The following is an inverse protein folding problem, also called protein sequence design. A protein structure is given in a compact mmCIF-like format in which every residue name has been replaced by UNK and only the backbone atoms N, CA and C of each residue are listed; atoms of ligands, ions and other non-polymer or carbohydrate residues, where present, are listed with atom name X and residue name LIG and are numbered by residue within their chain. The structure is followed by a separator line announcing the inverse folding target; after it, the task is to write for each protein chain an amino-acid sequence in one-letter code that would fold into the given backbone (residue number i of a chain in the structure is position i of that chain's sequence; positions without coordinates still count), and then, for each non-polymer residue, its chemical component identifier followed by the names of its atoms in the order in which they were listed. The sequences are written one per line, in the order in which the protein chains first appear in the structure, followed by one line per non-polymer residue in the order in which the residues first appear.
data_IF_836869775199
#
_entry.id   IF_836869775199
#
_cell.length_a   1.000
_cell.length_b   1.000
_cell.length_c   1.000
_cell.angle_alpha   90.00
_cell.angle_beta   90.00
_cell.angle_gamma   90.00
#
_symmetry.space_group_name_H-M   'P 1'
#
loop_
_entity.id
_entity.type
_entity.pdbx_description
1 polymer ?
#
# COMPACT_ATOMS: atom_id res chain seq x y z
N UNK A 1 -2.59 -4.96 21.22
CA UNK A 1 -3.51 -3.50 19.35
C UNK A 1 -2.53 -3.07 18.69
N UNK A 2 -2.28 -3.23 17.49
CA UNK A 2 -1.64 -3.10 16.61
C UNK A 2 -1.92 -1.38 16.27
N UNK A 3 -0.74 -0.83 16.04
CA UNK A 3 -0.99 0.92 15.83
C UNK A 3 -0.85 0.78 14.62
N UNK A 4 -1.03 0.76 13.52
CA UNK A 4 -1.30 0.67 11.99
C UNK A 4 -1.07 2.41 11.94
N UNK A 5 -0.89 3.10 11.26
CA UNK A 5 -0.82 4.38 10.60
C UNK A 5 -1.38 4.31 9.28
N UNK A 6 -0.59 3.44 8.36
CA UNK A 6 -1.10 3.87 6.69
C UNK A 6 -2.84 3.92 6.89
N UNK A 7 -2.95 5.06 6.19
CA UNK A 7 -4.54 4.64 5.73
C UNK A 7 -4.86 4.23 4.10
N UNK A 8 -5.94 3.57 4.36
CA UNK A 8 -6.54 3.40 2.69
C UNK A 8 -7.17 4.03 2.09
N UNK A 9 -6.46 5.00 1.19
CA UNK A 9 -6.72 6.14 0.43
C UNK A 9 -6.61 6.17 -1.26
N UNK A 10 -7.59 6.44 -1.87
CA UNK A 10 -7.48 7.22 -2.82
C UNK A 10 -6.26 8.22 -3.84
N UNK A 11 -6.43 9.38 -2.81
CA UNK A 11 -5.42 10.50 -2.74
C UNK A 11 -4.07 10.07 -2.39
N UNK A 12 -3.72 11.15 -2.65
CA UNK A 12 -2.17 11.08 -2.55
C UNK A 12 -1.75 12.39 -1.93
N UNK A 13 -0.42 12.62 -1.67
CA UNK A 13 0.33 13.87 -1.48
C UNK A 13 -0.32 14.39 0.06
N UNK A 14 -1.04 13.79 1.10
CA UNK A 14 -1.29 13.65 2.14
C UNK A 14 0.22 14.12 3.69
N UNK A 15 -0.25 14.44 5.00
CA UNK A 15 0.77 14.85 5.68
C UNK A 15 0.71 13.08 6.43
N UNK A 16 -0.34 12.28 6.40
CA UNK A 16 -0.27 11.04 6.80
C UNK A 16 -0.12 9.69 5.12
N UNK A 17 0.77 8.85 5.54
CA UNK A 17 0.78 7.92 4.96
C UNK A 17 -0.67 7.21 4.36
N UNK A 18 -0.60 6.80 3.14
CA UNK A 18 -1.49 6.56 2.51
C UNK A 18 -1.28 5.21 1.73
N UNK A 19 -2.25 4.23 1.08
CA UNK A 19 -2.05 3.08 0.48
C UNK A 19 -3.02 2.78 -0.12
N UNK A 20 -3.24 2.34 -1.22
CA UNK A 20 -3.78 1.88 -2.26
C UNK A 20 -3.86 0.92 -3.26
N UNK A 21 -4.27 -0.14 -3.87
CA UNK A 21 -3.97 -1.10 -4.55
C UNK A 21 -5.08 -0.18 -5.73
N UNK A 22 -3.62 0.62 -6.85
CA UNK A 22 -4.60 0.75 -8.22
C UNK A 22 -5.11 0.30 -9.01
N UNK A 23 -5.76 -1.27 -8.95
CA UNK A 23 -6.74 -2.14 -10.24
C UNK A 23 -7.61 -2.03 -9.14
N UNK A 24 -7.86 -1.41 -7.61
CA UNK A 24 -9.32 -1.85 -7.30
C UNK A 24 -9.85 -0.34 -7.20
N UNK A 25 -8.94 0.79 -7.46
CA UNK A 25 -9.46 1.91 -7.07
C UNK A 25 -9.64 2.84 -8.15
N UNK A 26 -8.07 3.60 -8.53
CA UNK A 26 -8.03 4.88 -9.59
C UNK A 26 -7.80 4.22 -11.37
N UNK A 27 -7.20 2.78 -10.92
CA UNK A 27 -7.55 2.35 -12.17
C UNK A 27 -8.44 1.29 -12.55
N UNK A 28 -9.83 1.12 -11.57
CA UNK A 28 -10.69 0.08 -12.04
C UNK A 28 -11.30 0.02 -12.88
N UNK A 29 -11.33 1.13 -14.18
CA UNK A 29 -11.89 1.30 -15.22
C UNK A 29 -10.94 1.17 -16.41
N UNK A 30 -9.62 1.32 -16.37
CA UNK A 30 -9.10 0.47 -17.45
C UNK A 30 -8.94 -1.28 -17.48
N UNK A 31 -9.07 -1.02 -18.80
CA UNK A 31 -8.98 -2.57 -19.46
C UNK A 31 -7.82 -3.51 -18.57
N UNK A 32 -8.23 -4.88 -18.06
CA UNK A 32 -7.05 -5.46 -17.46
C UNK A 32 -5.90 -5.67 -18.75
N UNK A 33 -6.03 -5.49 -19.49
CA UNK A 33 -5.18 -6.30 -20.59
C UNK A 33 -4.29 -4.88 -20.78
N UNK A 34 -4.74 -3.68 -20.46
CA UNK A 34 -3.76 -2.30 -20.61
C UNK A 34 -3.77 -2.23 -19.59
N UNK A 35 -3.82 -2.67 -18.40
CA UNK A 35 -3.22 -3.03 -17.01
C UNK A 35 -2.04 -3.53 -16.62
N UNK A 36 -2.34 -4.61 -17.03
CA UNK A 36 -0.98 -5.69 -17.49
C UNK A 36 0.06 -4.86 -18.64
N UNK A 37 -0.68 -4.62 -19.55
CA UNK A 37 0.82 -4.05 -20.46
C UNK A 37 1.32 -2.89 -19.91
N UNK A 38 1.06 -2.04 -18.65
CA UNK A 38 1.59 -0.91 -18.17
C UNK A 38 2.29 -1.22 -16.79
N UNK A 39 2.02 -2.67 -16.27
CA UNK A 39 2.50 -3.31 -15.43
C UNK A 39 1.47 -2.84 -14.26
N UNK A 40 0.34 -2.35 -14.13
CA UNK A 40 -0.53 -2.56 -12.90
C UNK A 40 -1.14 -3.85 -13.26
N UNK A 41 -0.26 -4.79 -12.43
CA UNK A 41 -0.84 -6.00 -11.76
C UNK A 41 -1.83 -5.66 -10.54
N UNK A 42 -2.68 -6.96 -10.02
CA UNK A 42 -3.87 -6.96 -8.84
C UNK A 42 -2.92 -6.86 -7.51
N UNK A 43 -1.33 -7.34 -7.80
CA UNK A 43 -0.19 -7.55 -6.41
C UNK A 43 0.45 -6.32 -6.45
N UNK A 44 -0.32 -5.53 -7.16
CA UNK A 44 0.63 -4.01 -7.30
C UNK A 44 0.06 -3.22 -5.97
N UNK A 45 0.49 -2.49 -4.84
CA UNK A 45 0.72 -1.90 -3.94
C UNK A 45 1.20 -0.65 -4.27
N UNK A 46 0.40 0.69 -4.46
CA UNK A 46 0.64 2.27 -4.00
C UNK A 46 0.84 2.84 -2.87
N UNK A 47 1.95 3.18 -2.68
CA UNK A 47 2.33 3.89 -1.14
C UNK A 47 2.65 6.09 -1.56
N UNK A 48 1.58 6.61 -1.14
CA UNK A 48 2.02 8.14 -0.46
C UNK A 48 2.56 7.74 0.71
N UNK A 49 3.94 8.59 0.93
CA UNK A 49 4.47 8.21 2.00
C UNK A 49 4.45 9.86 2.76
N UNK A 50 3.89 9.80 3.93
CA UNK A 50 3.40 11.10 4.53
C UNK A 50 4.61 11.39 5.16
N UNK A 51 4.45 12.44 6.09
CA UNK A 51 5.74 12.92 7.16
C UNK A 51 5.93 12.71 8.53
N UNK A 52 4.94 11.15 8.76
CA UNK A 52 5.53 10.56 9.97
C UNK A 52 7.22 10.12 10.11
N UNK A 53 7.48 9.99 11.37
CA UNK A 53 8.79 9.59 11.40
C UNK A 53 9.11 8.18 10.91
N UNK A 54 10.54 8.42 10.44
CA UNK A 54 11.12 7.31 9.89
C UNK A 54 10.97 6.27 10.50
N UNK A 55 11.28 5.77 12.16
CA UNK A 55 10.80 4.39 12.57
C UNK A 55 9.82 3.76 12.79
N UNK A 56 8.86 5.15 12.66
CA UNK A 56 7.34 4.60 13.01
C UNK A 56 7.06 4.00 11.80
N UNK A 57 7.77 4.13 10.34
CA UNK A 57 6.77 3.67 9.05
C UNK A 57 7.66 2.59 8.87
N UNK A 58 9.24 2.45 9.50
CA UNK A 58 9.57 0.75 9.11
C UNK A 58 9.04 -0.14 9.53
N UNK A 59 8.97 0.43 11.30
CA UNK A 59 8.32 -0.95 12.30
C UNK A 59 6.80 -1.11 11.47
N UNK A 60 5.98 -0.20 10.90
CA UNK A 60 4.91 -0.48 10.55
C UNK A 60 4.72 -1.48 9.52
N UNK A 61 5.44 -1.10 8.59
CA UNK A 61 5.51 -2.52 6.93
C UNK A 61 6.64 -3.66 7.85
N UNK A 62 7.70 -3.51 8.85
CA UNK A 62 8.02 -4.90 9.46
C UNK A 62 7.38 -5.73 9.90
N UNK A 63 6.45 -4.97 11.04
CA UNK A 63 4.85 -5.96 11.39
C UNK A 63 3.82 -5.83 10.63
N UNK A 64 3.77 -5.57 9.70
CA UNK A 64 2.66 -6.20 8.84
C UNK A 64 3.42 -7.35 7.67
N UNK A 65 4.34 -7.12 7.36
CA UNK A 65 5.45 -8.56 6.38
C UNK A 65 5.36 -9.28 7.24
N UNK A 66 5.82 -9.37 8.78
CA UNK A 66 5.94 -10.33 9.87
C UNK A 66 4.68 -11.13 9.86
N UNK A 67 3.30 -10.64 9.43
CA UNK A 67 2.40 -11.14 9.76
C UNK A 67 2.05 -12.05 8.54
N UNK A 68 2.44 -11.84 7.27
CA UNK A 68 2.34 -12.64 6.01
C UNK A 68 3.98 -13.10 5.96
N UNK A 69 4.64 -13.11 6.12
CA UNK A 69 5.95 -13.97 6.31
C UNK A 69 6.43 -15.29 7.26
N UNK A 70 5.97 -13.90 8.80
CA UNK A 70 6.68 -14.30 9.74
C UNK A 70 5.95 -16.18 10.00
N UNK A 71 4.92 -16.11 9.49
CA UNK A 71 4.22 -17.91 9.86
C UNK A 71 4.75 -18.86 9.07
N UNK A 72 5.91 -18.68 8.33
CA UNK A 72 6.79 -19.71 7.89
C UNK A 72 6.92 -20.55 8.90
N UNK A 73 6.22 -22.15 9.39
CA UNK A 73 6.59 -22.80 10.06
C UNK A 73 7.47 -24.08 9.02
#
# INVERSE_FOLDING_TARGET
MVHWRATRAESLGSVETLVTNPTRAPHCDIPVEIREWLGVSDHLIRLSVGLEALWDLIHDFEQAFSVIFGAAT
#
